data_IF_652475246360
#
_entry.id   IF_652475246360
#
_cell.length_a   1.000
_cell.length_b   1.000
_cell.length_c   1.000
_cell.angle_alpha   90.00
_cell.angle_beta   90.00
_cell.angle_gamma   90.00
#
_symmetry.space_group_name_H-M   'P 1'
#
loop_
_entity.id
_entity.type
_entity.pdbx_description
1 polymer ?
#
# COMPACT_ATOMS: atom_id res chain seq x y z
N UNK A 1 7.36 10.10 1.79
CA UNK A 1 7.63 10.68 2.88
C UNK A 1 8.23 9.63 4.58
N UNK A 2 8.57 10.41 5.21
CA UNK A 2 8.98 9.71 6.36
C UNK A 2 8.29 10.20 7.67
N UNK A 3 7.76 10.02 8.69
CA UNK A 3 6.95 10.25 10.05
C UNK A 3 7.07 9.53 10.89
N UNK A 4 7.26 10.22 12.41
CA UNK A 4 7.10 8.65 13.34
C UNK A 4 5.71 8.01 13.75
N UNK A 5 5.90 7.36 14.69
CA UNK A 5 5.51 6.34 15.43
C UNK A 5 3.89 6.86 15.40
N UNK A 6 4.21 8.36 16.37
CA UNK A 6 3.40 8.92 17.08
C UNK A 6 2.08 9.32 15.84
N UNK A 7 2.81 10.43 14.95
CA UNK A 7 2.04 11.00 13.85
C UNK A 7 1.00 9.50 13.24
N UNK A 8 1.60 9.06 12.81
CA UNK A 8 1.33 7.12 12.35
C UNK A 8 0.44 7.32 12.85
N UNK A 9 -0.24 6.88 14.13
CA UNK A 9 -1.19 6.36 15.07
C UNK A 9 -2.11 7.45 14.95
N UNK A 10 -2.00 8.64 14.71
CA UNK A 10 -2.70 9.87 14.33
C UNK A 10 -3.47 9.99 13.46
N UNK A 11 -2.95 9.79 12.25
CA UNK A 11 -3.19 10.16 10.73
C UNK A 11 -3.49 8.90 10.02
N UNK A 12 -3.58 7.86 10.73
CA UNK A 12 -3.44 6.53 10.16
C UNK A 12 -3.64 6.52 8.37
N UNK A 13 -5.12 6.78 8.62
CA UNK A 13 -6.04 6.54 7.70
C UNK A 13 -5.42 7.35 6.68
N UNK A 14 -5.15 8.99 6.34
CA UNK A 14 -4.25 9.35 5.46
C UNK A 14 -3.41 8.79 4.75
N UNK A 15 -2.31 8.33 5.74
CA UNK A 15 -1.40 7.37 5.48
C UNK A 15 -1.31 6.09 4.40
N UNK A 16 -2.63 5.80 4.72
CA UNK A 16 -3.09 4.97 4.05
C UNK A 16 -3.96 5.31 2.62
N UNK A 17 -3.99 6.26 2.78
CA UNK A 17 -4.39 6.65 1.03
C UNK A 17 -3.62 7.76 0.39
N UNK A 18 -2.33 7.78 0.96
CA UNK A 18 -0.88 8.44 0.19
C UNK A 18 -0.23 6.92 -0.41
N UNK A 19 -0.34 6.09 0.61
CA UNK A 19 0.06 4.76 0.40
C UNK A 19 -0.73 4.00 -1.07
N UNK A 20 -2.13 4.23 -0.86
CA UNK A 20 -2.85 3.73 -2.25
C UNK A 20 -3.07 4.10 -2.91
N UNK A 21 -2.11 4.88 -3.47
CA UNK A 21 -1.89 6.39 -4.40
C UNK A 21 -0.70 5.90 -4.82
N UNK A 22 0.22 5.09 -4.31
CA UNK A 22 1.52 5.37 -5.08
C UNK A 22 2.57 5.51 -4.30
N UNK A 23 2.66 6.34 -3.31
CA UNK A 23 3.29 7.19 -2.08
C UNK A 23 3.93 5.90 -0.77
N UNK A 24 5.38 6.18 -1.26
CA UNK A 24 5.46 4.91 0.12
C UNK A 24 5.77 5.96 1.50
N UNK A 25 5.51 5.42 2.41
CA UNK A 25 5.90 6.11 3.78
C UNK A 25 6.24 5.70 4.64
N UNK A 26 7.32 5.59 4.87
CA UNK A 26 8.70 5.22 6.16
C UNK A 26 7.78 5.48 7.83
N UNK A 27 7.97 4.94 8.42
CA UNK A 27 8.03 4.83 10.02
C UNK A 27 8.96 4.41 10.85
N UNK A 28 9.10 5.95 11.42
CA UNK A 28 10.19 6.03 12.33
C UNK A 28 9.87 5.96 13.99
N UNK A 29 11.15 4.75 14.74
CA UNK A 29 10.47 4.93 16.05
C UNK A 29 11.29 5.49 16.99
N UNK A 30 11.96 6.23 17.48
CA UNK A 30 12.84 6.92 18.20
C UNK A 30 13.72 7.54 17.15
N UNK A 31 13.13 7.67 16.34
CA UNK A 31 14.08 8.54 14.75
C UNK A 31 14.89 7.36 13.95
N UNK A 32 14.37 6.02 13.85
CA UNK A 32 14.90 4.99 13.11
C UNK A 32 14.21 4.75 12.40
N UNK A 33 14.17 4.00 11.48
CA UNK A 33 13.14 3.51 10.11
C UNK A 33 13.05 2.26 10.50
N UNK A 34 11.45 1.90 11.00
CA UNK A 34 11.21 0.72 11.47
C UNK A 34 10.48 -0.15 10.55
N UNK A 35 9.37 0.66 10.28
CA UNK A 35 8.46 -0.21 8.78
C UNK A 35 8.12 1.10 8.12
N UNK A 36 7.47 0.40 7.01
CA UNK A 36 6.93 1.35 5.83
C UNK A 36 5.18 0.62 4.81
N UNK A 37 4.54 1.93 4.86
CA UNK A 37 3.32 1.45 4.15
C UNK A 37 3.69 1.76 2.79
N UNK A 38 3.40 0.98 1.88
CA UNK A 38 3.38 0.90 0.06
C UNK A 38 2.17 0.22 0.18
N UNK A 39 1.77 0.92 -1.59
CA UNK A 39 0.94 -0.01 -2.05
C UNK A 39 0.65 -0.94 -1.61
N UNK A 40 -0.23 -1.58 -2.02
CA UNK A 40 -0.60 -3.79 -2.51
C UNK A 40 -0.74 -3.56 -3.96
N UNK A 41 0.21 -4.28 -4.51
CA UNK A 41 0.73 -4.46 -6.09
C UNK A 41 -1.28 -5.18 -6.15
N UNK A 42 -1.89 -4.51 -6.85
CA UNK A 42 -3.07 -5.15 -8.03
C UNK A 42 -2.76 -6.60 -8.43
N UNK A 43 -3.30 -7.32 -7.88
CA UNK A 43 -3.69 -8.89 -8.48
C UNK A 43 -4.09 -8.27 -9.81
N UNK A 44 -2.93 -9.14 -10.69
CA UNK A 44 -3.60 -9.04 -12.40
C UNK A 44 -5.02 -9.77 -11.97
N UNK A 45 -5.90 -9.72 -12.49
CA UNK A 45 -6.97 -10.57 -12.99
C UNK A 45 -6.30 -11.58 -13.65
N UNK A 46 -6.68 -12.87 -13.12
CA UNK A 46 -6.40 -14.00 -13.96
C UNK A 46 -7.78 -14.31 -15.30
N UNK A 47 -7.28 -13.56 -16.06
CA UNK A 47 -8.57 -14.05 -17.20
C UNK A 47 -8.78 -15.39 -17.37
N UNK A 48 -9.92 -15.94 -17.09
CA UNK A 48 -10.41 -17.66 -16.82
C UNK A 48 -10.36 -17.54 -18.23
N UNK A 49 -9.02 -18.18 -18.80
CA UNK A 49 -8.99 -18.78 -20.31
C UNK A 49 -9.96 -19.51 -20.89
N UNK A 50 -10.66 -20.69 -19.86
CA UNK A 50 -11.61 -21.33 -20.21
C UNK A 50 -12.65 -20.43 -20.39
N UNK A 51 -12.94 -19.73 -19.87
CA UNK A 51 -14.70 -18.49 -19.67
C UNK A 51 -14.09 -17.75 -20.99
N UNK A 52 -12.85 -17.65 -21.56
CA UNK A 52 -12.97 -16.60 -23.43
C UNK A 52 -12.91 -17.64 -24.08
N UNK A 53 -11.90 -18.95 -23.81
CA UNK A 53 -12.46 -19.93 -24.78
C UNK A 53 -13.44 -20.18 -25.12
N UNK A 54 -14.26 -20.38 -24.03
CA UNK A 54 -15.70 -21.02 -24.59
C UNK A 54 -16.40 -19.37 -25.38
N UNK A 55 -16.07 -18.66 -25.63
CA UNK A 55 -17.01 -17.55 -26.19
C UNK A 55 -16.30 -16.96 -27.60
N UNK A 56 -15.27 -18.07 -28.21
CA UNK A 56 -14.87 -18.00 -29.22
C UNK A 56 -15.09 -19.21 -29.98
#
# INVERSE_FOLDING_TARGET
MTTTLREAKARLSEMVRLASRGEEVVITVHGKETAMLVPVPKRQRQVDREKWLRQL
#
